data_IF_907115513852
#
_entry.id   IF_907115513852
#
_cell.length_a   1.000
_cell.length_b   1.000
_cell.length_c   1.000
_cell.angle_alpha   90.00
_cell.angle_beta   90.00
_cell.angle_gamma   90.00
#
_symmetry.space_group_name_H-M   'P 1'
#
loop_
_entity.id
_entity.type
_entity.pdbx_description
1 polymer ?
#
# COMPACT_ATOMS: atom_id res chain seq x y z
N UNK A 1 48.28 17.57 -22.51
CA UNK A 1 46.74 18.08 -23.41
C UNK A 1 45.78 16.32 -22.99
N UNK A 2 45.10 16.19 -22.17
CA UNK A 2 43.72 15.08 -22.40
C UNK A 2 43.94 14.54 -21.33
N UNK A 3 43.12 14.84 -19.99
CA UNK A 3 42.21 13.98 -19.24
C UNK A 3 41.08 14.41 -19.21
N UNK A 4 40.32 13.28 -20.21
CA UNK A 4 38.78 13.36 -20.18
C UNK A 4 37.87 12.59 -18.98
N UNK A 5 37.68 13.33 -17.91
CA UNK A 5 36.84 12.77 -16.59
C UNK A 5 35.51 12.79 -17.62
N UNK A 6 34.84 11.35 -17.83
CA UNK A 6 33.72 11.16 -17.90
C UNK A 6 32.82 11.09 -16.43
N UNK A 7 31.93 11.75 -16.11
CA UNK A 7 31.46 12.05 -15.00
C UNK A 7 30.19 12.01 -15.32
N UNK A 8 29.81 10.42 -15.44
CA UNK A 8 28.66 9.86 -15.20
C UNK A 8 27.71 10.50 -14.06
N UNK A 9 27.01 11.74 -14.14
CA UNK A 9 26.21 12.00 -13.99
C UNK A 9 24.83 10.97 -13.47
N UNK A 10 25.26 10.32 -12.00
CA UNK A 10 23.84 9.41 -11.82
C UNK A 10 22.93 10.07 -11.53
N UNK A 11 21.94 11.15 -12.16
CA UNK A 11 20.81 11.40 -12.20
C UNK A 11 19.41 10.88 -11.47
N UNK A 12 19.87 11.51 -9.78
CA UNK A 12 19.05 11.05 -8.92
C UNK A 12 17.43 11.38 -9.22
N UNK A 13 16.94 10.03 -10.18
CA UNK A 13 15.40 10.40 -10.19
C UNK A 13 14.83 10.73 -8.84
N UNK A 14 13.56 11.59 -9.34
CA UNK A 14 12.59 11.90 -7.84
C UNK A 14 11.53 11.20 -7.85
N UNK A 15 11.32 11.30 -7.09
CA UNK A 15 9.85 9.90 -6.27
C UNK A 15 8.69 10.39 -7.11
N UNK A 16 8.71 11.74 -6.98
CA UNK A 16 7.44 12.44 -8.41
C UNK A 16 7.77 11.95 -9.87
N UNK A 17 9.27 12.27 -10.28
CA UNK A 17 9.54 11.98 -11.74
C UNK A 17 8.78 10.17 -11.75
N UNK A 18 9.54 9.37 -11.10
CA UNK A 18 8.80 7.90 -10.86
C UNK A 18 7.20 7.60 -10.93
N UNK A 19 6.53 8.43 -10.10
CA UNK A 19 5.39 8.67 -9.86
C UNK A 19 4.87 8.90 -11.08
N UNK A 20 4.94 9.86 -11.75
CA UNK A 20 4.83 10.10 -12.91
C UNK A 20 4.78 9.67 -14.29
N UNK A 21 6.11 8.58 -14.24
CA UNK A 21 6.40 7.81 -15.80
C UNK A 21 5.16 6.98 -15.49
N UNK A 22 5.39 6.22 -14.25
CA UNK A 22 4.67 5.02 -13.76
C UNK A 22 2.92 5.43 -14.41
N UNK A 23 2.43 6.67 -13.82
CA UNK A 23 0.98 7.05 -14.11
C UNK A 23 1.01 7.23 -15.70
N UNK A 24 2.08 7.67 -16.33
CA UNK A 24 2.09 7.94 -18.02
C UNK A 24 2.20 6.28 -18.41
N UNK A 25 2.83 5.36 -17.99
CA UNK A 25 2.87 3.83 -18.34
C UNK A 25 1.47 2.86 -18.25
N UNK A 26 0.69 3.42 -17.31
CA UNK A 26 -0.73 2.72 -17.00
C UNK A 26 -1.59 4.09 -17.70
N UNK A 27 -1.58 5.11 -18.00
CA UNK A 27 -2.60 5.47 -18.83
C UNK A 27 -2.79 4.71 -20.31
N UNK A 28 -1.24 4.40 -20.66
CA UNK A 28 -0.81 4.09 -22.22
C UNK A 28 -1.54 2.26 -21.98
N UNK A 29 -1.41 1.91 -21.10
CA UNK A 29 -1.32 0.11 -20.94
C UNK A 29 -2.35 0.12 -21.15
N UNK A 30 -3.02 0.48 -19.52
CA UNK A 30 -4.19 0.14 -19.14
C UNK A 30 -5.45 0.70 -19.53
N UNK A 31 -5.67 1.42 -20.63
CA UNK A 31 -6.97 2.29 -20.84
C UNK A 31 -6.59 2.04 -22.64
N UNK A 32 -8.01 2.49 -22.99
CA UNK A 32 -8.49 2.53 -24.54
C UNK A 32 -7.93 3.98 -24.59
N UNK A 33 -7.93 4.89 -26.03
CA UNK A 33 -7.93 6.00 -26.47
C UNK A 33 -9.07 6.98 -25.86
N UNK A 34 -10.09 5.89 -25.66
CA UNK A 34 -11.54 6.64 -25.99
C UNK A 34 -11.91 6.45 -24.22
N UNK A 35 -11.67 5.31 -23.82
CA UNK A 35 -11.44 5.66 -21.82
C UNK A 35 -10.82 6.50 -21.28
N UNK A 36 -9.16 7.20 -22.19
CA UNK A 36 -8.85 7.83 -21.53
C UNK A 36 -9.34 9.34 -21.78
N UNK A 37 -10.12 9.32 -23.05
CA UNK A 37 -10.22 11.21 -23.06
C UNK A 37 -11.64 10.80 -22.69
N UNK A 38 -12.59 10.09 -22.34
CA UNK A 38 -14.11 10.07 -21.36
C UNK A 38 -13.25 9.88 -19.68
N UNK A 39 -12.23 9.80 -19.43
CA UNK A 39 -11.71 9.60 -18.16
C UNK A 39 -10.80 11.35 -17.89
N UNK A 40 -10.41 12.03 -18.99
CA UNK A 40 -10.15 13.42 -18.85
C UNK A 40 -11.40 14.25 -18.67
N UNK A 41 -12.27 13.86 -19.48
CA UNK A 41 -13.38 14.88 -19.87
C UNK A 41 -14.06 14.89 -18.12
N UNK A 42 -14.31 13.71 -17.60
CA UNK A 42 -15.20 13.76 -16.62
C UNK A 42 -13.76 14.36 -15.49
N UNK A 43 -12.91 14.12 -15.19
CA UNK A 43 -12.37 14.55 -14.53
C UNK A 43 -11.95 16.67 -14.47
N UNK A 44 -11.95 16.96 -15.69
CA UNK A 44 -12.00 18.22 -15.84
C UNK A 44 -13.16 18.47 -15.19
N UNK A 45 -14.26 17.95 -15.76
CA UNK A 45 -15.45 18.56 -15.22
C UNK A 45 -16.17 18.72 -13.91
N UNK A 46 -15.78 17.52 -13.18
CA UNK A 46 -15.70 17.54 -11.74
C UNK A 46 -14.63 18.22 -10.71
N UNK A 47 -13.54 18.78 -11.19
CA UNK A 47 -12.47 19.05 -10.65
C UNK A 47 -12.39 20.42 -10.42
N UNK A 48 -11.78 20.53 -8.98
CA UNK A 48 -11.55 22.30 -8.49
C UNK A 48 -10.36 22.43 -9.22
N UNK A 49 -10.52 23.90 -9.41
CA UNK A 49 -9.44 24.20 -10.04
C UNK A 49 -8.45 25.39 -8.90
N UNK A 50 -7.74 25.02 -8.49
CA UNK A 50 -6.68 26.65 -7.76
C UNK A 50 -5.05 26.60 -8.06
N UNK A 51 -4.96 27.67 -8.21
CA UNK A 51 -3.31 28.39 -8.37
C UNK A 51 -3.51 27.92 -10.00
N UNK A 52 -3.79 27.47 -11.03
CA UNK A 52 -4.29 26.59 -11.85
C UNK A 52 -3.72 24.58 -11.71
N UNK A 53 -3.83 24.20 -10.81
CA UNK A 53 -3.99 22.88 -10.74
C UNK A 53 -5.43 22.12 -10.59
N UNK A 54 -5.84 21.34 -11.00
CA UNK A 54 -7.04 21.03 -11.14
C UNK A 54 -6.74 18.98 -10.34
N UNK A 55 -7.51 18.99 -9.19
CA UNK A 55 -7.88 18.36 -7.87
C UNK A 55 -9.22 17.80 -7.69
N UNK A 56 -9.33 16.42 -7.05
CA UNK A 56 -10.64 15.96 -6.41
C UNK A 56 -10.27 16.47 -5.12
N UNK A 57 -11.66 17.03 -4.62
CA UNK A 57 -11.65 17.05 -3.13
C UNK A 57 -12.64 15.85 -2.88
N UNK A 58 -12.54 15.91 -1.40
CA UNK A 58 -13.63 14.86 -0.65
C UNK A 58 -15.18 15.09 -0.99
N UNK A 59 -15.62 16.06 -0.97
CA UNK A 59 -17.20 16.18 -1.33
C UNK A 59 -17.35 15.95 -3.03
N UNK A 60 -16.46 15.97 -3.70
CA UNK A 60 -16.70 15.45 -4.96
C UNK A 60 -16.57 14.19 -5.22
N UNK A 61 -15.15 12.94 -4.34
CA UNK A 61 -15.41 11.98 -4.81
C UNK A 61 -16.52 11.56 -4.11
N UNK A 62 -17.38 11.86 -2.49
CA UNK A 62 -18.69 11.86 -2.22
C UNK A 62 -19.49 11.61 -2.78
N UNK A 63 -19.93 12.81 -3.50
CA UNK A 63 -21.15 13.20 -4.27
C UNK A 63 -21.31 12.37 -5.59
N UNK A 64 -20.01 12.20 -5.93
CA UNK A 64 -19.48 11.04 -7.62
C UNK A 64 -19.98 9.27 -7.61
N UNK A 65 -19.62 9.20 -6.09
CA UNK A 65 -20.20 7.83 -5.13
C UNK A 65 -21.48 7.52 -4.85
N UNK A 66 -22.08 8.49 -5.07
CA UNK A 66 -23.27 8.86 -4.27
C UNK A 66 -23.32 8.41 -2.62
N UNK A 67 -22.52 8.40 -1.88
CA UNK A 67 -22.27 8.23 -0.99
C UNK A 67 -23.27 8.95 0.35
N UNK A 68 -24.02 8.20 0.73
CA UNK A 68 -24.52 8.85 2.02
C UNK A 68 -24.23 9.40 3.19
N UNK A 69 -24.22 10.76 3.49
CA UNK A 69 -23.54 11.24 4.81
C UNK A 69 -23.48 11.10 5.73
N UNK A 70 -25.12 10.05 6.02
CA UNK A 70 -25.36 9.26 7.21
C UNK A 70 -24.31 8.53 7.40
N UNK A 71 -23.55 7.44 6.58
CA UNK A 71 -22.31 6.94 7.09
C UNK A 71 -21.16 7.33 7.47
N UNK A 72 -20.84 8.40 7.57
CA UNK A 72 -19.69 9.17 7.47
C UNK A 72 -18.68 8.43 7.16
N UNK A 73 -19.05 7.74 5.82
CA UNK A 73 -17.81 7.04 5.34
C UNK A 73 -16.43 7.73 4.09
N UNK A 74 -17.32 8.95 4.04
CA UNK A 74 -16.67 9.99 2.76
C UNK A 74 -15.59 10.18 3.32
N UNK A 75 -14.73 10.20 4.26
CA UNK A 75 -13.72 10.71 4.98
C UNK A 75 -12.67 9.74 5.21
N UNK A 76 -13.46 8.09 4.91
CA UNK A 76 -12.38 6.72 5.44
C UNK A 76 -12.61 6.66 3.35
N UNK A 77 -12.94 6.80 2.94
CA UNK A 77 -13.07 6.36 1.09
C UNK A 77 -12.09 7.51 0.77
N UNK A 78 -12.14 8.50 0.71
CA UNK A 78 -11.35 9.97 0.47
C UNK A 78 -9.46 9.59 1.44
N UNK A 79 -9.55 9.03 2.27
CA UNK A 79 -8.46 8.65 2.37
C UNK A 79 -7.75 7.48 1.93
N UNK A 80 -8.49 6.41 1.81
CA UNK A 80 -8.22 5.21 1.10
C UNK A 80 -7.64 5.88 -0.40
N UNK A 81 -9.08 6.25 -1.09
CA UNK A 81 -8.26 6.97 -2.23
C UNK A 81 -6.75 7.82 -2.43
N UNK A 82 -6.68 9.21 -1.46
CA UNK A 82 -5.65 9.85 -1.74
C UNK A 82 -4.36 8.59 -1.18
N UNK A 83 -4.46 7.33 -0.29
CA UNK A 83 -3.12 6.60 -0.54
C UNK A 83 -2.89 6.11 -1.49
N UNK A 84 -3.84 5.51 -2.34
CA UNK A 84 -3.88 4.93 -3.24
C UNK A 84 -3.19 5.62 -4.63
N UNK A 85 -3.64 6.83 -4.30
CA UNK A 85 -2.65 7.92 -5.42
C UNK A 85 -1.68 8.60 -5.21
N UNK A 86 -0.79 7.97 -3.98
CA UNK A 86 0.35 7.57 -4.01
C UNK A 86 1.30 6.41 -4.05
N UNK A 87 0.96 5.50 -4.65
CA UNK A 87 1.43 4.76 -5.09
C UNK A 87 2.45 5.02 -5.93
N UNK A 88 3.73 4.55 -5.66
CA UNK A 88 4.22 3.36 -4.62
C UNK A 88 4.55 3.48 -3.59
N UNK A 89 4.85 4.61 -3.12
CA UNK A 89 5.32 5.68 -2.39
C UNK A 89 4.81 5.87 -1.40
N UNK A 90 3.40 4.82 -0.45
CA UNK A 90 2.86 5.05 0.18
C UNK A 90 3.64 6.22 1.68
N UNK A 91 4.74 6.44 1.96
CA UNK A 91 5.07 7.80 2.68
C UNK A 91 5.13 8.92 2.00
N UNK A 92 4.61 9.24 0.98
CA UNK A 92 3.92 10.58 0.34
C UNK A 92 2.30 10.66 0.93
N UNK A 93 1.56 10.24 1.34
CA UNK A 93 0.52 9.72 1.34
C UNK A 93 0.29 10.93 2.54
N UNK A 94 -0.88 11.51 2.62
CA UNK A 94 -2.33 11.68 1.82
C UNK A 94 -1.37 12.26 0.33
N UNK A 95 -1.82 12.54 -0.74
CA UNK A 95 -1.51 13.29 -1.87
C UNK A 95 -2.67 13.79 -2.27
N UNK A 96 -2.23 14.78 -2.91
CA UNK A 96 -3.75 16.07 -3.84
C UNK A 96 -4.20 14.99 -5.31
N UNK A 97 -5.28 14.68 -5.25
CA UNK A 97 -5.66 14.33 -6.42
C UNK A 97 -6.08 14.72 -7.54
N UNK A 98 -4.64 14.78 -8.38
CA UNK A 98 -4.66 15.36 -9.46
C UNK A 98 -5.18 13.99 -10.55
N UNK A 99 -5.18 14.37 -11.80
CA UNK A 99 -5.57 13.19 -13.20
C UNK A 99 -4.57 12.44 -12.80
N UNK A 100 -3.20 12.52 -12.71
CA UNK A 100 -2.35 11.42 -12.82
C UNK A 100 -2.63 10.32 -11.61
N UNK A 101 -2.83 10.60 -9.91
CA UNK A 101 -3.37 9.86 -9.00
C UNK A 101 -4.55 9.37 -9.21
N UNK A 102 -5.53 10.00 -9.80
CA UNK A 102 -6.82 9.33 -10.50
C UNK A 102 -6.52 8.16 -11.14
N UNK A 103 -5.22 7.89 -11.96
CA UNK A 103 -5.06 7.21 -13.25
C UNK A 103 -4.50 5.92 -12.40
N UNK A 104 -3.74 6.29 -11.47
CA UNK A 104 -3.06 5.38 -10.66
C UNK A 104 -4.74 4.30 -9.35
N UNK A 105 -5.50 5.42 -8.77
CA UNK A 105 -6.32 4.93 -7.82
C UNK A 105 -7.13 3.85 -8.95
N UNK A 106 -7.87 4.03 -10.19
CA UNK A 106 -8.50 3.31 -11.06
C UNK A 106 -7.56 2.38 -11.62
N UNK A 107 -6.67 2.36 -12.02
CA UNK A 107 -5.91 1.04 -12.74
C UNK A 107 -5.49 0.55 -11.14
N UNK A 108 -5.41 0.75 -10.25
CA UNK A 108 -4.94 -0.34 -9.23
C UNK A 108 -6.82 -1.10 -8.30
N UNK A 109 -7.81 0.09 -8.35
CA UNK A 109 -9.23 -0.62 -7.85
C UNK A 109 -9.58 -1.75 -8.97
N UNK A 110 -9.31 -1.31 -10.41
CA UNK A 110 -10.34 -2.13 -11.37
C UNK A 110 -8.71 -3.27 -11.90
N UNK A 111 -7.83 -3.25 -11.11
CA UNK A 111 -6.92 -4.58 -11.27
C UNK A 111 -6.10 -4.70 -12.29
N UNK A 112 -6.37 -3.62 -13.43
CA UNK A 112 -5.70 -3.12 -14.50
C UNK A 112 -4.07 -3.37 -14.26
N UNK A 113 -3.97 -2.72 -13.38
CA UNK A 113 -1.78 -2.68 -13.07
C UNK A 113 -1.10 -3.84 -13.41
N UNK A 114 -1.75 -5.08 -13.86
CA UNK A 114 -1.46 -6.46 -13.99
C UNK A 114 -0.59 -6.56 -15.47
N UNK A 115 -0.86 -5.28 -16.14
CA UNK A 115 -0.74 -5.33 -17.66
C UNK A 115 1.01 -4.83 -17.79
N UNK A 116 1.20 -4.07 -16.53
CA UNK A 116 2.68 -3.29 -16.51
C UNK A 116 3.59 -3.81 -15.22
N UNK A 117 2.92 -4.53 -14.02
CA UNK A 117 3.26 -4.84 -13.18
C UNK A 117 2.99 -6.93 -13.25
N UNK A 118 3.88 -7.30 -13.30
CA UNK A 118 3.88 -8.92 -13.41
C UNK A 118 3.77 -9.67 -11.92
N UNK A 119 4.13 -9.01 -10.81
CA UNK A 119 3.54 -9.55 -9.54
C UNK A 119 3.19 -8.08 -9.08
N UNK A 120 1.82 -8.14 -8.23
CA UNK A 120 1.23 -7.44 -7.69
C UNK A 120 -0.22 -7.67 -7.38
N UNK A 121 -0.55 -8.93 -7.41
CA UNK A 121 -2.23 -9.29 -6.49
C UNK A 121 -1.47 -9.41 -5.15
N UNK A 122 -0.93 -9.96 -4.64
CA UNK A 122 -0.87 -10.21 -3.01
C UNK A 122 -0.33 -8.41 -2.58
N UNK A 123 -0.39 -7.60 -2.93
CA UNK A 123 0.37 -6.45 -2.90
C UNK A 123 -0.29 -5.58 -2.91
N UNK A 124 -1.51 -5.35 -3.61
CA UNK A 124 -3.23 -4.98 -3.51
C UNK A 124 -3.50 -4.92 -2.40
N UNK A 125 -3.73 -6.10 -1.94
CA UNK A 125 -4.40 -6.47 -0.81
C UNK A 125 -3.85 -5.79 0.46
N UNK A 126 -2.11 -5.90 0.35
CA UNK A 126 -1.60 -5.15 1.54
C UNK A 126 -2.07 -3.66 1.16
N UNK A 127 -2.07 -3.25 0.32
CA UNK A 127 -2.28 -1.29 0.08
C UNK A 127 -3.34 -0.95 0.48
N UNK A 128 -4.23 -1.86 0.41
CA UNK A 128 -6.05 -1.37 0.35
C UNK A 128 -6.07 -1.32 1.87
N UNK A 129 -5.25 -2.84 2.97
CA UNK A 129 -5.46 -2.54 4.31
C UNK A 129 -5.13 -1.54 4.83
N UNK A 130 -3.56 -1.28 4.20
CA UNK A 130 -3.01 -0.10 4.98
C UNK A 130 -3.23 1.13 4.60
N UNK A 131 -4.29 1.51 3.47
CA UNK A 131 -4.68 2.86 3.12
C UNK A 131 -5.84 2.74 4.46
N UNK A 132 -6.45 1.86 5.04
CA UNK A 132 -7.39 1.94 5.47
C UNK A 132 -7.33 1.61 7.41
N UNK A 133 -5.95 1.49 7.31
CA UNK A 133 -5.70 1.24 8.78
C UNK A 133 -5.27 2.79 9.13
N UNK A 134 -5.44 2.87 10.78
CA UNK A 134 -5.66 3.65 11.27
C UNK A 134 -4.18 3.85 12.05
N UNK A 135 -2.94 4.64 11.69
CA UNK A 135 -1.82 4.81 12.59
C UNK A 135 -1.79 6.10 13.44
N UNK A 136 -1.66 5.07 14.58
CA UNK A 136 -1.52 6.37 15.82
C UNK A 136 0.27 7.33 15.09
N UNK A 137 -0.44 8.38 15.35
CA UNK A 137 0.42 9.37 14.60
C UNK A 137 2.38 9.22 15.45
N UNK A 138 2.19 8.64 16.47
CA UNK A 138 3.15 7.91 17.24
C UNK A 138 3.96 6.67 16.82
N UNK A 139 3.68 5.75 15.90
CA UNK A 139 4.62 4.98 15.24
C UNK A 139 4.88 5.35 13.94
N UNK A 140 4.79 6.14 12.97
CA UNK A 140 5.07 6.09 11.81
C UNK A 140 6.98 6.34 11.52
N UNK A 141 7.30 6.19 12.44
CA UNK A 141 8.92 6.28 12.97
C UNK A 141 9.58 5.52 13.55
N UNK A 142 8.80 3.91 13.92
CA UNK A 142 9.94 2.94 14.45
C UNK A 142 10.04 1.62 13.84
N UNK A 143 8.35 1.45 12.39
CA UNK A 143 8.07 0.39 11.61
C UNK A 143 8.80 0.11 10.29
N UNK A 144 10.03 0.63 10.21
CA UNK A 144 10.58 0.86 8.33
C UNK A 144 11.64 0.15 8.66
N UNK A 145 12.32 0.62 9.43
CA UNK A 145 13.67 0.06 9.81
C UNK A 145 13.77 -1.09 10.28
N UNK A 146 13.39 -2.41 10.17
CA UNK A 146 14.05 -3.68 10.25
C UNK A 146 13.97 -4.84 9.28
N UNK A 147 14.44 -4.99 8.20
CA UNK A 147 14.54 -6.22 7.36
C UNK A 147 16.33 -5.97 6.69
N UNK A 148 17.39 -6.39 7.44
CA UNK A 148 18.05 -7.57 7.15
C UNK A 148 19.37 -7.21 8.47
N UNK A 149 19.57 -7.92 9.50
CA UNK A 149 20.70 -9.07 9.49
C UNK A 149 20.48 -10.26 10.89
N UNK A 150 21.20 -11.12 10.02
CA UNK A 150 21.31 -12.28 10.92
C UNK A 150 22.41 -12.57 11.29
N UNK A 151 22.37 -12.24 12.80
CA UNK A 151 23.45 -13.39 13.35
C UNK A 151 23.00 -12.95 15.06
N UNK A 152 23.20 -14.14 15.48
CA UNK A 152 22.61 -14.60 16.94
C UNK A 152 23.68 -13.77 17.80
N UNK A 153 23.94 -13.77 19.41
CA UNK A 153 24.32 -14.47 20.58
C UNK A 153 23.94 -13.54 21.61
N UNK A 154 22.75 -14.77 22.47
CA UNK A 154 22.48 -14.09 23.81
C UNK A 154 23.90 -14.88 25.01
N UNK A 155 23.64 -13.82 25.93
CA UNK A 155 23.42 -13.27 26.54
C UNK A 155 24.54 -12.86 27.67
N UNK A 156 24.20 -11.68 28.98
CA UNK A 156 23.49 -11.76 29.96
C UNK A 156 22.97 -10.94 30.75
N UNK A 157 21.53 -10.79 31.59
CA UNK A 157 21.05 -10.58 32.51
C UNK A 157 21.75 -9.18 33.45
N UNK A 158 21.19 -8.29 33.41
CA UNK A 158 20.94 -7.27 34.91
C UNK A 158 19.08 -7.06 35.60
N UNK A 159 18.98 -7.52 36.70
CA UNK A 159 18.09 -6.85 37.45
C UNK A 159 17.59 -5.79 37.31
N UNK A 160 16.33 -4.82 38.03
CA UNK A 160 16.23 -3.84 38.17
C UNK A 160 15.32 -3.05 38.57
N UNK A 161 14.09 -3.03 39.03
CA UNK A 161 13.05 -2.83 39.43
C UNK A 161 12.23 -1.92 38.60
N UNK A 162 11.57 -1.89 38.34
CA UNK A 162 9.99 -0.90 38.75
C UNK A 162 9.19 -1.21 38.72
N UNK A 163 7.64 -1.89 39.67
CA UNK A 163 6.18 -2.49 39.43
C UNK A 163 5.93 -0.99 39.00
N UNK A 164 4.88 -1.16 37.97
CA UNK A 164 3.79 -0.55 37.49
C UNK A 164 2.72 -1.32 37.71
N UNK A 165 2.04 -1.49 38.14
CA UNK A 165 0.78 -3.07 38.36
C UNK A 165 -0.07 -1.50 37.22
N UNK A 166 -0.65 -1.74 36.53
CA UNK A 166 -1.98 -1.48 35.54
C UNK A 166 -2.50 -2.88 34.84
N UNK A 167 -3.71 -2.91 35.96
CA UNK A 167 -4.84 -4.14 36.00
C UNK A 167 -5.76 -3.73 34.77
N UNK A 168 -5.75 -4.99 33.75
CA UNK A 168 -6.81 -4.87 32.57
C UNK A 168 -6.67 -6.12 32.41
N UNK A 169 -7.75 -7.17 33.12
CA UNK A 169 -8.39 -8.51 33.23
C UNK A 169 -9.43 -8.58 31.56
N UNK A 170 -7.89 -9.02 30.54
CA UNK A 170 -8.61 -9.41 29.21
C UNK A 170 -8.31 -10.64 29.20
N UNK A 171 -9.64 -11.29 28.58
CA UNK A 171 -9.89 -13.13 27.45
C UNK A 171 -9.07 -13.87 28.43
N UNK A 172 -9.64 -15.08 29.19
CA UNK A 172 -9.15 -16.59 29.14
C UNK A 172 -8.89 -16.76 27.78
N UNK A 173 -7.86 -17.26 27.43
CA UNK A 173 -7.28 -18.62 26.27
C UNK A 173 -7.73 -19.58 26.38
N UNK A 174 -8.72 -20.13 25.96
CA UNK A 174 -8.84 -21.80 25.86
C UNK A 174 -7.53 -22.43 25.08
N UNK A 175 -7.04 -23.41 25.84
CA UNK A 175 -5.68 -24.24 26.06
C UNK A 175 -6.27 -25.11 24.43
N UNK A 176 -5.58 -25.29 23.78
CA UNK A 176 -5.41 -26.44 22.50
C UNK A 176 -5.11 -27.50 23.27
N UNK A 177 -5.85 -28.64 23.20
CA UNK A 177 -6.22 -29.75 23.66
C UNK A 177 -5.03 -30.46 22.98
N UNK A 178 -4.03 -31.48 23.37
CA UNK A 178 -3.10 -32.34 22.52
C UNK A 178 -3.74 -33.04 22.06
N UNK A 179 -4.24 -33.53 20.84
CA UNK A 179 -4.70 -34.76 20.17
C UNK A 179 -3.64 -35.59 19.73
N UNK A 180 -2.49 -36.03 19.98
CA UNK A 180 -2.07 -36.92 19.09
C UNK A 180 -2.33 -38.32 19.21
N UNK A 181 -2.65 -38.09 17.93
CA UNK A 181 -3.50 -39.50 17.18
C UNK A 181 -2.26 -40.19 16.36
N UNK A 182 -2.03 -41.21 17.31
CA UNK A 182 -1.63 -42.14 16.25
C UNK A 182 -1.59 -43.12 15.25
N UNK A 183 -1.66 -42.56 13.98
CA UNK A 183 -1.82 -42.91 12.95
C UNK A 183 -0.67 -44.02 12.26
N UNK A 184 -1.04 -45.08 12.45
CA UNK A 184 0.07 -46.32 12.43
C UNK A 184 -0.32 -46.58 10.98
N UNK A 185 0.54 -45.91 10.17
CA UNK A 185 1.34 -46.33 8.68
C UNK A 185 1.05 -47.97 8.20
N UNK A 186 -0.14 -48.23 7.38
CA UNK A 186 -0.11 -49.72 7.04
C UNK A 186 1.35 -49.30 6.22
N UNK A 187 1.95 -50.30 5.89
CA UNK A 187 3.33 -51.06 4.91
C UNK A 187 2.78 -52.33 4.38
N UNK A 188 1.67 -52.77 3.24
CA UNK A 188 1.80 -53.65 2.44
C UNK A 188 2.00 -53.40 1.04
N UNK A 189 2.72 -53.68 0.70
CA UNK A 189 2.95 -53.95 -1.13
C UNK A 189 4.10 -54.38 -1.41
N UNK A 190 4.24 -55.45 -2.07
CA UNK A 190 5.19 -55.90 -3.29
C UNK A 190 7.05 -55.94 -2.85
N UNK A 191 7.27 -56.89 -2.83
CA UNK A 191 7.44 -58.52 -3.49
C UNK A 191 8.76 -58.34 -4.54
N UNK A 192 9.31 -58.80 -4.53
CA UNK A 192 10.75 -59.31 -5.69
C UNK A 192 11.77 -59.71 -4.83
N UNK A 193 12.45 -61.09 -5.39
CA UNK A 193 13.59 -61.85 -4.92
C UNK A 193 13.79 -62.35 -3.97
#
# INVERSE_FOLDING_TARGET
>A
MGQSQSGTSDKHVTTEQLSHELARKFAKRCFTSLELFSFQDVFKSLADHQDGVAYFKEDTIARFLEIPDILGASPIIYQMVTYLGAFPFGQDAPVVLGFEQMIMVVVIMTERYQRVLKKGSRDRTKLLFRSLAVYDRGESRAGIEKQDDKTGTTPPLSEGDSVVQNHATGFAVDAAANDDKDEKRRRRGRGRR
#
